data_IF_312637299825
#
_entry.id   IF_312637299825
#
_cell.length_a   1.000
_cell.length_b   1.000
_cell.length_c   1.000
_cell.angle_alpha   90.00
_cell.angle_beta   90.00
_cell.angle_gamma   90.00
#
_symmetry.space_group_name_H-M   'P 1'
#
loop_
_entity.id
_entity.type
_entity.pdbx_description
1 polymer ?
#
# COMPACT_ATOMS: atom_id res chain seq x y z
N UNK A 1 -20.11 1.49 3.66
CA UNK A 1 -19.81 1.78 5.24
C UNK A 1 -18.73 1.51 5.81
N UNK A 2 -18.46 2.41 6.30
CA UNK A 2 -16.76 2.88 7.16
C UNK A 2 -16.86 1.60 7.88
N UNK A 3 -16.13 0.29 7.93
CA UNK A 3 -15.43 -0.39 9.04
C UNK A 3 -14.32 0.00 9.73
N UNK A 4 -14.65 0.53 10.75
CA UNK A 4 -13.98 0.90 11.85
C UNK A 4 -13.63 0.13 12.75
N UNK A 5 -12.38 -0.29 12.78
CA UNK A 5 -11.44 -1.08 13.56
C UNK A 5 -10.86 -0.83 15.01
N UNK A 6 -10.43 -1.43 15.56
CA UNK A 6 -9.15 -1.26 17.00
C UNK A 6 -7.75 -1.36 15.82
N UNK A 7 -6.96 -0.97 16.70
CA UNK A 7 -5.70 -1.35 15.94
C UNK A 7 -5.01 -2.71 15.56
N UNK A 8 -5.72 -3.52 16.63
CA UNK A 8 -5.32 -4.98 16.40
C UNK A 8 -5.88 -5.95 15.37
N UNK A 9 -7.44 -5.53 15.43
CA UNK A 9 -8.27 -6.06 14.40
C UNK A 9 -7.71 -5.68 12.70
N UNK A 10 -7.56 -4.14 12.65
CA UNK A 10 -6.80 -3.91 11.54
C UNK A 10 -5.79 -4.18 11.02
N UNK A 11 -4.69 -4.23 11.95
CA UNK A 11 -3.45 -5.03 11.14
C UNK A 11 -3.62 -6.63 10.94
N UNK A 12 -4.20 -7.01 11.67
CA UNK A 12 -4.98 -8.14 11.59
C UNK A 12 -5.62 -8.82 10.67
N UNK A 13 -6.36 -8.06 10.11
CA UNK A 13 -7.00 -8.26 8.62
C UNK A 13 -5.90 -8.20 7.36
N UNK A 14 -5.20 -6.98 7.59
CA UNK A 14 -4.62 -6.54 6.95
C UNK A 14 -3.33 -7.67 6.64
N UNK A 15 -2.76 -8.06 7.57
CA UNK A 15 -1.89 -9.55 7.18
C UNK A 15 -2.44 -10.59 6.90
N UNK A 16 -3.95 -10.75 7.18
CA UNK A 16 -4.25 -12.10 6.60
C UNK A 16 -4.96 -11.86 5.30
N UNK A 17 -4.46 -10.60 4.81
CA UNK A 17 -4.45 -10.18 3.32
C UNK A 17 -3.20 -10.43 2.90
N UNK A 18 -2.34 -10.43 3.63
CA UNK A 18 -1.21 -10.77 2.80
C UNK A 18 0.28 -9.46 3.15
N UNK A 19 -0.71 -8.39 3.63
CA UNK A 19 0.12 -7.15 4.09
C UNK A 19 1.12 -7.70 5.15
N UNK A 20 2.35 -8.58 5.13
CA UNK A 20 3.06 -9.07 6.37
C UNK A 20 4.51 -8.26 6.58
N UNK A 21 4.90 -7.41 5.78
CA UNK A 21 5.91 -6.61 5.32
C UNK A 21 6.23 -6.15 6.37
N UNK A 22 7.36 -4.92 6.15
CA UNK A 22 7.56 -3.84 7.44
C UNK A 22 7.01 -2.64 6.68
N UNK A 23 6.46 -2.03 7.29
CA UNK A 23 5.38 -0.15 7.30
C UNK A 23 6.32 0.66 7.99
N UNK A 24 6.04 1.38 7.17
CA UNK A 24 6.47 3.27 7.73
C UNK A 24 5.46 3.64 8.17
N UNK A 25 5.04 4.24 9.70
CA UNK A 25 4.02 5.00 10.17
C UNK A 25 4.80 6.59 9.87
N UNK A 26 3.91 7.44 9.34
CA UNK A 26 3.93 9.18 8.80
C UNK A 26 5.35 9.07 8.26
N UNK A 27 6.34 7.98 7.60
CA UNK A 27 7.78 7.84 7.12
C UNK A 27 8.50 7.81 8.46
N UNK A 28 8.55 7.96 9.67
CA UNK A 28 9.20 7.72 11.01
C UNK A 28 9.12 6.68 11.79
N UNK A 29 8.04 5.42 11.40
CA UNK A 29 8.13 4.89 12.09
C UNK A 29 7.88 3.67 11.75
N UNK A 30 9.27 2.13 11.35
CA UNK A 30 9.00 1.45 11.09
C UNK A 30 9.12 0.20 11.98
N UNK A 31 8.51 -0.51 11.54
CA UNK A 31 8.12 -1.78 11.80
C UNK A 31 6.87 -2.36 11.38
N UNK A 32 6.70 -3.41 11.98
CA UNK A 32 5.23 -3.96 11.55
C UNK A 32 4.14 -3.74 11.88
N UNK A 33 2.73 -3.52 10.99
CA UNK A 33 1.66 -2.75 10.89
C UNK A 33 1.07 -2.16 12.61
N UNK A 34 0.76 -3.29 13.62
CA UNK A 34 0.58 -3.01 14.69
C UNK A 34 1.54 -1.97 15.38
N UNK A 35 3.04 -2.67 15.36
CA UNK A 35 4.09 -2.05 16.18
C UNK A 35 4.15 -0.86 15.40
N UNK A 36 4.66 -0.40 14.01
CA UNK A 36 4.57 0.52 13.55
C UNK A 36 3.90 1.57 13.92
N UNK A 37 2.01 1.58 13.76
CA UNK A 37 0.98 2.68 14.62
C UNK A 37 1.08 2.96 15.85
N UNK A 38 1.55 1.77 16.22
CA UNK A 38 1.26 1.50 18.25
C UNK A 38 2.48 2.93 18.53
N UNK A 39 3.73 2.48 18.10
CA UNK A 39 4.77 3.32 18.61
C UNK A 39 4.75 5.03 17.85
N UNK A 40 3.68 5.04 16.80
CA UNK A 40 3.50 6.44 16.47
C UNK A 40 2.36 7.04 17.53
N UNK A 41 1.65 6.42 17.86
CA UNK A 41 0.48 6.72 18.80
C UNK A 41 0.76 6.85 20.45
N UNK A 42 1.87 5.70 20.42
CA UNK A 42 2.52 6.25 21.66
C UNK A 42 3.10 7.78 22.05
N UNK A 43 3.95 8.08 21.23
CA UNK A 43 4.52 9.58 20.71
C UNK A 43 3.88 10.56 20.57
N UNK A 44 2.59 10.37 20.27
CA UNK A 44 1.72 11.19 20.23
C UNK A 44 1.19 11.83 21.48
N UNK A 45 0.87 10.48 22.15
CA UNK A 45 0.34 10.50 23.63
C UNK A 45 1.70 11.22 24.73
N UNK A 46 3.15 10.92 24.58
CA UNK A 46 4.00 11.66 24.97
C UNK A 46 4.12 12.83 24.29
N UNK A 47 3.56 13.86 23.58
CA UNK A 47 3.55 15.22 23.03
C UNK A 47 4.55 15.42 22.64
N UNK A 48 5.97 13.93 22.08
CA UNK A 48 6.63 14.10 20.97
C UNK A 48 6.42 14.08 19.51
N UNK A 49 5.01 13.73 19.42
CA UNK A 49 4.71 13.63 17.95
C UNK A 49 2.77 14.89 18.17
N UNK A 50 2.62 14.61 16.94
CA UNK A 50 0.87 14.85 16.67
C UNK A 50 0.34 14.07 16.45
N UNK A 51 -1.15 13.38 16.48
CA UNK A 51 -2.11 12.73 15.82
C UNK A 51 -2.28 13.27 14.36
N UNK A 52 -2.53 12.34 13.60
CA UNK A 52 -2.85 12.70 12.33
C UNK A 52 -4.09 13.90 12.24
N UNK A 53 -3.92 15.04 11.29
CA UNK A 53 -4.45 16.09 10.79
C UNK A 53 -5.84 16.02 9.92
N UNK A 54 -5.15 14.49 9.29
CA UNK A 54 -6.15 14.02 7.76
C UNK A 54 -6.12 12.58 8.04
N UNK A 55 -5.13 11.76 7.04
CA UNK A 55 -5.39 10.28 6.92
C UNK A 55 -3.90 10.15 7.97
N UNK A 56 -3.98 9.07 8.32
CA UNK A 56 -2.58 8.56 8.77
C UNK A 56 -2.56 7.97 7.64
N UNK A 57 -0.66 8.56 7.01
CA UNK A 57 -0.34 7.11 6.29
C UNK A 57 0.72 6.18 6.81
N UNK A 58 0.48 5.17 5.93
CA UNK A 58 1.25 3.56 6.08
C UNK A 58 2.84 4.02 4.40
N UNK A 59 3.43 3.12 4.78
CA UNK A 59 3.85 2.70 3.05
C UNK A 59 5.01 1.62 3.56
N UNK A 60 4.82 0.77 2.57
CA UNK A 60 5.63 -0.28 2.70
C UNK A 60 5.37 -1.13 1.43
N UNK A 61 6.70 -2.33 1.60
CA UNK A 61 7.16 -2.97 0.32
C UNK A 61 6.36 -4.43 0.30
N UNK A 62 5.16 -4.34 -1.14
CA UNK A 62 4.61 -5.52 -1.44
C UNK A 62 5.53 -6.34 -1.95
N UNK A 63 6.47 -6.12 -2.90
CA UNK A 63 7.43 -7.16 -3.21
C UNK A 63 8.99 -5.95 -3.82
N UNK A 64 10.20 -6.84 -3.13
CA UNK A 64 11.44 -6.07 -2.88
C UNK A 64 12.28 -7.30 -2.85
N UNK A 65 13.58 -7.28 -4.15
CA UNK A 65 13.80 -7.92 -4.74
C UNK A 65 15.34 -8.09 -4.50
N UNK A 66 15.76 -6.85 -3.92
CA UNK A 66 17.25 -6.15 -4.11
C UNK A 66 17.32 -5.24 -4.45
N UNK A 67 17.67 -3.98 -4.32
CA UNK A 67 18.47 -2.43 -5.34
C UNK A 67 18.28 -2.71 -6.03
N UNK A 68 18.52 -3.46 -7.01
CA UNK A 68 18.97 -4.17 -8.46
C UNK A 68 17.74 -4.25 -9.40
N UNK A 69 16.71 -4.16 -8.39
CA UNK A 69 15.42 -4.41 -9.21
C UNK A 69 14.68 -4.10 -9.03
N UNK A 70 12.94 -3.91 -9.94
CA UNK A 70 11.79 -3.10 -9.90
C UNK A 70 11.30 -3.35 -8.35
N UNK A 71 11.11 -2.59 -7.82
CA UNK A 71 10.21 -2.61 -6.37
C UNK A 71 8.68 -2.89 -6.83
N UNK A 72 7.89 -3.06 -5.66
CA UNK A 72 6.26 -3.02 -5.90
C UNK A 72 6.05 -2.25 -4.33
N UNK A 73 5.67 -1.06 -4.43
CA UNK A 73 5.45 -0.08 -2.96
C UNK A 73 4.04 -0.14 -3.02
N UNK A 74 3.55 0.17 -1.86
CA UNK A 74 1.83 0.51 -1.20
C UNK A 74 2.26 1.57 -0.42
N UNK A 75 1.18 2.55 -1.06
CA UNK A 75 0.88 3.52 0.24
C UNK A 75 -0.45 3.89 0.88
N UNK A 76 -0.62 3.36 1.71
CA UNK A 76 -2.04 3.52 2.60
C UNK A 76 -2.68 4.36 3.59
N UNK A 77 -3.60 5.61 2.85
CA UNK A 77 -4.40 6.29 3.56
C UNK A 77 -5.11 5.82 4.61
N UNK A 78 -5.23 5.86 6.11
CA UNK A 78 -5.92 5.46 7.33
C UNK A 78 -6.60 6.52 7.99
N UNK A 79 -8.55 6.69 7.89
CA UNK A 79 -8.55 7.65 8.82
C UNK A 79 -8.39 6.84 10.09
N UNK A 80 -7.75 7.92 11.16
CA UNK A 80 -7.84 7.28 12.20
C UNK A 80 -8.91 8.52 13.39
N UNK A 81 -10.08 8.07 13.89
CA UNK A 81 -10.89 8.59 14.71
C UNK A 81 -11.38 7.90 16.54
N UNK A 82 -10.73 8.06 17.43
CA UNK A 82 -10.97 8.28 18.30
C UNK A 82 -10.10 6.95 18.76
N UNK A 83 -9.15 6.24 18.02
CA UNK A 83 -8.66 5.51 18.78
C UNK A 83 -9.15 4.21 17.49
N UNK A 84 -10.21 4.47 16.59
CA UNK A 84 -10.57 3.59 15.51
C UNK A 84 -9.74 3.75 13.79
N UNK A 85 -9.49 2.55 13.37
CA UNK A 85 -8.87 2.86 11.57
C UNK A 85 -9.65 2.63 10.70
N UNK A 86 -9.76 2.86 10.19
CA UNK A 86 -10.32 2.71 8.65
C UNK A 86 -9.38 2.94 7.28
N UNK A 87 -9.09 1.96 6.58
CA UNK A 87 -9.06 2.48 5.62
C UNK A 87 -9.34 3.02 4.22
N UNK A 88 -9.00 4.07 3.90
CA UNK A 88 -9.73 5.17 2.67
C UNK A 88 -9.81 5.16 1.34
N UNK A 89 -7.91 4.97 1.47
CA UNK A 89 -6.92 5.06 -0.09
C UNK A 89 -6.15 4.04 0.16
N UNK A 90 -5.50 3.57 -1.34
CA UNK A 90 -4.14 2.85 -1.36
C UNK A 90 -4.46 2.71 -2.28
N UNK A 91 -2.90 3.60 -2.82
CA UNK A 91 -2.13 3.43 -4.37
C UNK A 91 -1.18 2.48 -3.84
N UNK A 92 -0.98 1.62 -5.17
CA UNK A 92 0.49 0.57 -5.71
C UNK A 92 1.21 1.14 -6.56
N UNK A 93 2.40 1.74 -6.33
CA UNK A 93 3.84 1.81 -7.60
C UNK A 93 4.17 0.58 -7.50
N UNK A 94 4.76 0.70 -9.14
CA UNK A 94 6.04 -0.62 -9.23
C UNK A 94 7.05 0.62 -9.83
N UNK A 95 8.39 0.73 -9.24
CA UNK A 95 9.37 1.52 -9.17
C UNK A 95 10.83 0.85 -10.16
N UNK A 96 11.29 1.39 -10.67
CA UNK A 96 12.76 0.81 -11.10
C UNK A 96 13.84 0.40 -10.50
N UNK A 97 15.13 0.20 -10.59
CA UNK A 97 15.91 0.29 -8.97
C UNK A 97 16.68 1.47 -8.81
N UNK A 98 16.17 2.50 -9.64
CA UNK A 98 16.79 4.29 -9.53
C UNK A 98 15.64 4.88 -8.67
N UNK A 99 14.10 3.67 -8.47
CA UNK A 99 12.77 4.72 -7.33
C UNK A 99 12.10 5.66 -8.63
N UNK A 100 12.30 5.30 -10.02
CA UNK A 100 11.49 5.88 -11.13
C UNK A 100 9.89 5.11 -11.29
N UNK A 101 9.34 5.78 -11.49
CA UNK A 101 7.74 5.56 -11.84
C UNK A 101 7.36 4.87 -12.56
N UNK A 102 7.68 3.30 -12.65
CA UNK A 102 7.07 2.54 -14.04
C UNK A 102 5.40 2.13 -14.04
N UNK A 103 4.86 2.08 -13.42
CA UNK A 103 3.45 2.09 -13.33
C UNK A 103 2.81 2.40 -11.72
N UNK A 104 1.56 2.77 -11.84
CA UNK A 104 0.66 2.80 -10.93
C UNK A 104 -1.02 2.77 -10.71
N UNK A 105 -1.37 2.14 -9.70
CA UNK A 105 -2.56 2.08 -9.99
C UNK A 105 -3.27 2.85 -8.13
N UNK A 106 -4.10 3.66 -8.26
CA UNK A 106 -4.74 3.70 -7.20
C UNK A 106 -6.43 3.46 -6.79
N UNK A 107 -6.50 3.05 -5.54
CA UNK A 107 -7.88 2.71 -5.30
C UNK A 107 -8.18 3.37 -3.79
N UNK A 108 -9.20 3.86 -4.31
CA UNK A 108 -10.48 4.81 -3.27
C UNK A 108 -11.79 3.90 -2.90
N UNK A 109 -12.22 4.92 -1.74
CA UNK A 109 -13.67 4.32 -1.54
C UNK A 109 -13.10 3.01 -0.69
N UNK A 110 -12.38 2.44 -0.23
CA UNK A 110 -12.13 1.43 0.31
C UNK A 110 -12.35 1.16 1.99
N UNK A 111 -12.23 0.28 2.57
CA UNK A 111 -12.40 -0.43 4.03
C UNK A 111 -11.38 -1.51 4.31
N UNK A 112 -11.32 -1.71 5.64
CA UNK A 112 -9.84 -2.28 5.89
C UNK A 112 -10.35 -4.03 5.06
N UNK A 113 -12.16 -4.22 5.28
CA UNK A 113 -12.22 -5.59 4.54
C UNK A 113 -12.26 -5.50 3.21
N UNK A 114 -12.31 -4.52 2.41
CA UNK A 114 -12.70 -4.65 0.91
C UNK A 114 -11.09 -4.14 0.17
N UNK A 115 -10.27 -3.98 1.10
CA UNK A 115 -8.72 -3.66 0.98
C UNK A 115 -8.83 -5.08 -0.51
N UNK A 116 -7.47 -5.05 -1.34
CA UNK A 116 -7.86 -6.36 -1.77
C UNK A 116 -6.10 -6.79 -1.19
N UNK A 117 -6.59 -8.65 -1.45
CA UNK A 117 -5.01 -9.03 -1.23
C UNK A 117 -3.97 -8.33 -1.60
N UNK A 118 -2.52 -8.71 -0.93
CA UNK A 118 -1.52 -7.86 -1.44
C UNK A 118 -0.77 -8.75 -2.97
N UNK A 119 -1.30 -9.85 -3.18
CA UNK A 119 -1.02 -10.60 -4.52
C UNK A 119 -1.90 -9.90 -5.18
N UNK A 120 -2.84 -9.57 -5.25
CA UNK A 120 -3.87 -8.68 -6.33
C UNK A 120 -4.16 -7.75 -6.57
N UNK A 121 -2.82 -6.54 -5.47
CA UNK A 121 -2.91 -5.45 -5.58
C UNK A 121 -1.47 -5.02 -6.41
N UNK A 122 -0.58 -6.39 -6.47
CA UNK A 122 0.46 -6.52 -7.17
C UNK A 122 0.19 -6.92 -8.50
N UNK A 123 -0.55 -7.60 -8.62
CA UNK A 123 -0.51 -7.87 -10.24
C UNK A 123 -1.37 -6.31 -10.81
N UNK A 124 -1.76 -5.32 -10.25
CA UNK A 124 -2.31 -4.17 -10.48
C UNK A 124 -1.29 -3.30 -11.52
N UNK A 125 -0.19 -3.32 -10.89
CA UNK A 125 0.98 -3.20 -11.43
C UNK A 125 1.90 -3.61 -12.15
N UNK A 126 2.07 -5.38 -12.02
CA UNK A 126 2.03 -6.45 -12.56
C UNK A 126 1.74 -6.57 -14.07
N UNK A 127 0.57 -6.15 -14.68
CA UNK A 127 -0.01 -6.78 -15.94
C UNK A 127 0.79 -5.68 -17.11
N UNK A 128 1.77 -6.69 -17.54
CA UNK A 128 1.65 -5.85 -18.78
C UNK A 128 0.57 -5.51 -19.62
N UNK A 129 0.64 -4.34 -20.85
CA UNK A 129 0.11 -3.47 -21.33
C UNK A 129 -0.70 -5.39 -22.31
N UNK A 130 -1.54 -6.05 -22.30
CA UNK A 130 -2.10 -6.85 -23.09
C UNK A 130 -1.56 -6.42 -24.54
N UNK A 131 -0.88 -7.03 -24.71
CA UNK A 131 -0.90 -6.62 -26.60
C UNK A 131 -2.08 -7.09 -26.90
N UNK A 132 -2.66 -6.47 -27.51
CA UNK A 132 -3.88 -6.69 -28.59
C UNK A 132 -2.58 -6.36 -29.49
N UNK A 133 -2.44 -8.04 -30.25
CA UNK A 133 -2.03 -8.83 -31.38
C UNK A 133 -2.72 -7.92 -32.43
N UNK A 134 -2.83 -6.97 -32.63
CA UNK A 134 -3.10 -5.99 -34.34
C UNK A 134 -2.38 -6.95 -34.78
N UNK A 135 -3.16 -7.80 -35.47
CA UNK A 135 -2.66 -8.48 -36.49
C UNK A 135 -2.01 -8.16 -37.57
N UNK A 136 -0.85 -7.46 -37.22
CA UNK A 136 0.28 -6.58 -38.69
C UNK A 136 -0.21 -7.52 -40.04
N UNK A 137 -0.85 -7.03 -41.44
CA UNK A 137 -0.90 -8.33 -42.27
C UNK A 137 0.70 -7.89 -42.63
N UNK A 138 0.83 -9.11 -42.42
CA UNK A 138 2.06 -9.57 -43.70
C UNK A 138 1.98 -9.26 -45.19
N UNK A 139 2.99 -7.50 -44.94
CA UNK A 139 2.63 -7.25 -46.98
C UNK A 139 4.29 -7.27 -46.56
N UNK A 140 4.82 -8.81 -47.20
CA UNK A 140 5.86 -8.67 -48.22
C UNK A 140 5.26 -8.41 -49.33
N UNK A 141 5.74 -8.22 -50.09
CA UNK A 141 5.32 -7.87 -51.82
C UNK A 141 7.32 -7.82 -52.27
N UNK A 142 7.56 -8.52 -53.25
CA UNK A 142 8.77 -8.98 -53.79
C UNK A 142 9.06 -7.47 -54.61
#
# INVERSE_FOLDING_TARGET
MEALSDLSTFAKILTDKGYNGYFHTQGAYAGKLKESIGEYLENCQKGTDSLPKQDLLLTGYLQWSGEDKPSVECSMWVKYLNGKFSLNRMEVARKDQFGQLLKKSELTNLSVISAPKAVEAVALVNEEPKQKAGQSPKRFKL
#
